data_IF_863771233195
#
_entry.id   IF_863771233195
#
_cell.length_a   1.000
_cell.length_b   1.000
_cell.length_c   1.000
_cell.angle_alpha   90.00
_cell.angle_beta   90.00
_cell.angle_gamma   90.00
#
_symmetry.space_group_name_H-M   'P 1'
#
loop_
_entity.id
_entity.type
_entity.pdbx_description
1 polymer ?
#
# COMPACT_ATOMS: atom_id res chain seq x y z
N UNK A 1 -1.51 19.89 24.06
CA UNK A 1 -1.27 19.64 22.70
C UNK A 1 -1.99 18.40 22.16
N UNK A 2 -3.07 18.43 21.30
CA UNK A 2 -3.57 17.54 20.74
C UNK A 2 -3.47 16.54 20.53
N UNK A 3 -3.38 15.31 21.16
CA UNK A 3 -2.65 13.96 20.96
C UNK A 3 -3.30 13.78 19.17
N UNK A 4 -2.44 13.64 18.22
CA UNK A 4 -2.68 13.82 16.97
C UNK A 4 -3.15 11.97 16.84
N UNK A 5 -4.41 12.00 15.77
CA UNK A 5 -5.65 10.87 15.49
C UNK A 5 -4.36 9.36 15.42
N UNK A 6 -2.82 9.58 15.18
CA UNK A 6 -2.02 8.52 14.96
C UNK A 6 -1.35 8.10 16.09
N UNK A 7 -1.53 8.86 17.54
CA UNK A 7 -0.99 8.58 18.78
C UNK A 7 -1.98 7.54 19.02
N UNK A 8 -2.76 7.91 19.46
CA UNK A 8 -4.39 6.75 19.68
C UNK A 8 -4.21 5.65 19.01
N UNK A 9 -4.01 5.95 17.58
CA UNK A 9 -4.23 4.83 16.86
C UNK A 9 -3.09 3.60 17.00
N UNK A 10 -1.84 3.84 17.58
CA UNK A 10 -0.65 3.29 17.91
C UNK A 10 -1.57 2.70 18.82
N UNK A 11 -1.78 3.37 20.04
CA UNK A 11 -2.24 2.55 21.10
C UNK A 11 -3.60 1.38 21.01
N UNK A 12 -3.92 1.52 20.42
CA UNK A 12 -5.37 0.69 20.01
C UNK A 12 -4.79 -0.40 19.26
N UNK A 13 -3.79 -0.67 18.42
CA UNK A 13 -3.65 -1.15 18.00
C UNK A 13 -2.06 -2.19 18.62
N UNK A 14 -1.43 -1.26 19.26
CA UNK A 14 -0.51 -2.55 20.11
C UNK A 14 -1.38 -3.17 21.40
N UNK A 15 -2.59 -2.63 21.62
CA UNK A 15 -3.44 -3.31 23.10
C UNK A 15 -4.26 -4.78 22.11
N UNK A 16 -4.33 -4.35 20.69
CA UNK A 16 -5.17 -5.43 20.21
C UNK A 16 -4.09 -6.43 19.23
N UNK A 17 -2.70 -6.34 19.33
CA UNK A 17 -1.87 -7.37 18.52
C UNK A 17 -2.14 -8.72 18.11
N UNK A 18 -2.70 -9.25 19.80
CA UNK A 18 -2.82 -10.44 20.11
C UNK A 18 -3.68 -11.26 19.63
N UNK A 19 -4.99 -10.78 19.10
CA UNK A 19 -6.36 -11.23 19.00
C UNK A 19 -6.54 -10.73 16.84
N UNK A 20 -5.82 -9.83 16.77
CA UNK A 20 -5.95 -9.08 15.61
C UNK A 20 -5.48 -10.39 13.80
N UNK A 21 -4.45 -11.05 14.45
CA UNK A 21 -4.29 -11.98 13.42
C UNK A 21 -5.01 -13.04 12.92
N UNK A 22 -6.12 -13.56 13.93
CA UNK A 22 -7.15 -14.41 13.43
C UNK A 22 -8.28 -13.58 12.98
N UNK A 23 -9.13 -12.39 12.96
CA UNK A 23 -9.79 -11.53 12.07
C UNK A 23 -9.13 -11.41 10.79
N UNK A 24 -7.75 -10.78 10.98
CA UNK A 24 -7.64 -10.95 9.39
C UNK A 24 -7.57 -12.08 8.17
N UNK A 25 -6.96 -13.25 8.99
CA UNK A 25 -7.33 -14.38 8.01
C UNK A 25 -8.41 -14.55 7.69
N UNK A 26 -9.62 -14.74 8.07
CA UNK A 26 -11.47 -14.90 7.93
C UNK A 26 -11.66 -13.91 7.26
N UNK A 27 -10.82 -12.13 7.16
CA UNK A 27 -12.06 -11.45 6.56
C UNK A 27 -11.05 -11.15 5.29
N UNK A 28 -9.59 -10.90 5.15
CA UNK A 28 -8.85 -10.11 4.33
C UNK A 28 -8.25 -11.15 3.18
N UNK A 29 -8.22 -12.32 3.23
CA UNK A 29 -7.53 -13.73 2.83
C UNK A 29 -7.66 -13.60 1.30
N UNK A 30 -9.02 -13.66 0.75
CA UNK A 30 -9.29 -13.50 -0.26
C UNK A 30 -8.64 -12.12 -1.49
N UNK A 31 -9.21 -11.05 -0.26
CA UNK A 31 -8.78 -9.71 -0.92
C UNK A 31 -6.98 -9.47 -0.97
N UNK A 32 -6.38 -10.29 -0.71
CA UNK A 32 -4.24 -10.47 -0.05
C UNK A 32 -4.71 -11.31 -1.21
N UNK A 33 -4.82 -12.28 -1.79
CA UNK A 33 -4.51 -12.96 -2.84
C UNK A 33 -4.55 -12.76 -3.96
N UNK A 34 -5.95 -12.06 -3.91
CA UNK A 34 -6.26 -10.76 -5.55
C UNK A 34 -4.77 -9.73 -5.69
N UNK A 35 -5.11 -9.00 -4.26
CA UNK A 35 -3.66 -7.69 -4.67
C UNK A 35 -2.40 -8.26 -4.51
N UNK A 36 -1.81 -9.98 -4.58
CA UNK A 36 -0.66 -10.33 -4.86
C UNK A 36 -0.78 -10.56 -6.35
N UNK A 37 -1.87 -11.33 -6.56
CA UNK A 37 -2.18 -11.75 -8.16
C UNK A 37 -1.67 -10.67 -8.96
N UNK A 38 -2.15 -9.73 -8.65
CA UNK A 38 -2.37 -8.36 -9.91
C UNK A 38 -1.61 -7.60 -9.57
N UNK A 39 -0.61 -7.47 -8.36
CA UNK A 39 0.27 -7.07 -8.09
C UNK A 39 1.26 -6.81 -9.26
N UNK A 40 2.08 -7.45 -9.77
CA UNK A 40 3.07 -7.81 -10.93
C UNK A 40 4.22 -8.68 -9.64
N UNK A 41 4.26 -8.61 -8.65
CA UNK A 41 5.32 -8.98 -8.07
C UNK A 41 5.89 -10.57 -8.20
N UNK A 42 7.48 -10.45 -8.50
CA UNK A 42 7.70 -11.59 -9.29
C UNK A 42 9.09 -12.27 -8.00
N UNK A 43 9.85 -13.03 -8.18
CA UNK A 43 10.49 -13.79 -7.06
C UNK A 43 11.65 -12.59 -8.03
N UNK A 44 13.29 -12.28 -6.70
CA UNK A 44 14.14 -11.76 -7.51
C UNK A 44 14.39 -10.03 -7.18
N UNK A 45 12.71 -9.05 -6.59
CA UNK A 45 11.84 -7.69 -6.47
C UNK A 45 12.41 -7.31 -5.12
N UNK A 46 12.52 -6.27 -5.16
CA UNK A 46 12.82 -5.33 -3.90
C UNK A 46 11.32 -5.13 -4.12
N UNK A 47 10.90 -5.62 -2.70
CA UNK A 47 9.02 -5.25 -2.80
C UNK A 47 9.39 -4.27 -1.11
N UNK A 48 7.86 -3.44 -1.19
CA UNK A 48 7.86 -2.70 0.10
C UNK A 48 6.43 -3.36 0.43
N UNK A 49 6.20 -3.84 1.75
CA UNK A 49 4.62 -3.09 2.57
C UNK A 49 4.57 -2.73 3.28
N UNK A 50 3.82 -1.39 3.36
CA UNK A 50 4.03 -0.44 4.11
C UNK A 50 2.21 -0.98 5.29
N UNK A 51 2.59 -0.83 6.72
CA UNK A 51 1.28 -0.43 7.36
C UNK A 51 0.91 -2.38 7.22
N UNK A 52 2.07 -3.12 7.85
CA UNK A 52 2.35 -4.29 8.10
C UNK A 52 1.24 -5.51 8.86
N UNK A 53 0.69 -4.80 9.55
CA UNK A 53 -0.38 -5.33 10.58
C UNK A 53 -0.06 -5.99 11.58
N UNK A 54 -0.74 -7.21 11.03
CA UNK A 54 -0.56 -9.02 11.33
C UNK A 54 0.66 -9.61 10.76
N UNK A 55 0.82 -8.84 9.75
CA UNK A 55 2.21 -9.46 8.96
C UNK A 55 1.58 -11.01 7.73
N UNK A 56 0.48 -10.69 7.74
CA UNK A 56 -0.30 -11.86 6.90
C UNK A 56 0.57 -11.52 5.06
N UNK A 57 0.17 -10.92 4.78
CA UNK A 57 0.16 -9.96 3.26
C UNK A 57 1.73 -10.15 3.50
N UNK A 58 2.80 -9.61 4.40
CA UNK A 58 3.99 -9.42 4.46
C UNK A 58 4.98 -11.08 4.07
N UNK A 59 4.09 -11.92 4.92
CA UNK A 59 4.62 -13.37 4.88
C UNK A 59 4.09 -14.43 3.66
N UNK A 60 3.00 -13.49 2.88
CA UNK A 60 3.16 -13.80 1.59
C UNK A 60 3.74 -13.44 0.71
N UNK A 61 4.06 -11.95 0.95
CA UNK A 61 5.13 -11.74 -0.52
C UNK A 61 6.36 -11.98 -0.37
N UNK A 62 6.78 -12.24 1.25
CA UNK A 62 8.18 -13.38 1.61
C UNK A 62 8.15 -14.68 0.60
N UNK A 63 7.13 -14.98 0.58
CA UNK A 63 6.88 -16.80 -0.10
C UNK A 63 6.93 -16.46 -1.46
N UNK A 64 6.24 -15.36 -2.33
CA UNK A 64 6.61 -14.96 -3.43
C UNK A 64 7.53 -14.45 -3.86
N UNK A 65 8.55 -13.69 -3.04
CA UNK A 65 9.93 -13.59 -3.55
C UNK A 65 11.31 -13.87 -2.54
N UNK A 66 11.06 -15.03 -2.38
CA UNK A 66 12.24 -15.91 -1.89
C UNK A 66 13.55 -15.41 -1.92
N UNK A 67 13.96 -15.55 -2.90
CA UNK A 67 15.48 -14.78 -3.76
C UNK A 67 15.92 -13.35 -3.70
N UNK A 68 14.75 -12.67 -3.40
CA UNK A 68 14.73 -10.50 -3.17
C UNK A 68 14.85 -10.30 -2.19
N UNK A 69 14.67 -9.53 -2.12
CA UNK A 69 14.33 -8.23 -0.94
C UNK A 69 13.34 -7.57 -0.73
N UNK A 70 12.87 -8.24 0.49
CA UNK A 70 10.93 -7.60 1.29
C UNK A 70 11.27 -6.61 2.27
N UNK A 71 10.75 -5.86 2.22
CA UNK A 71 10.57 -4.93 3.80
C UNK A 71 9.59 -4.45 3.99
N UNK A 72 8.96 -4.64 5.25
CA UNK A 72 7.96 -3.80 6.21
C UNK A 72 8.29 -2.97 6.89
N UNK A 73 7.19 -2.56 7.05
CA UNK A 73 7.24 -1.50 7.66
C UNK A 73 5.72 -0.99 8.25
N UNK A 74 5.68 -0.68 10.00
CA UNK A 74 4.57 -0.34 10.89
C UNK A 74 4.94 0.72 11.84
N UNK A 75 3.67 1.59 11.96
CA UNK A 75 4.18 2.65 12.87
C UNK A 75 4.57 2.00 13.97
N UNK A 76 4.11 0.87 14.49
CA UNK A 76 3.78 0.27 15.88
C UNK A 76 5.50 -0.65 15.85
N UNK A 77 6.14 -0.79 16.56
CA UNK A 77 7.52 -1.14 16.94
C UNK A 77 7.07 -2.93 17.13
N UNK A 78 6.36 -3.21 17.90
CA UNK A 78 5.23 -3.95 18.16
C UNK A 78 5.00 -5.55 17.29
N UNK A 79 4.07 -4.39 16.42
CA UNK A 79 3.64 -5.10 14.97
C UNK A 79 4.84 -5.57 14.21
N UNK A 80 5.66 -4.23 13.81
CA UNK A 80 6.65 -4.61 12.81
C UNK A 80 7.70 -5.59 13.39
N UNK A 81 7.67 -5.59 14.63
CA UNK A 81 8.54 -7.20 15.32
C UNK A 81 7.74 -8.02 15.03
N UNK A 82 6.40 -8.03 15.18
CA UNK A 82 5.63 -9.85 15.03
C UNK A 82 5.88 -9.89 13.57
N UNK A 83 5.76 -9.32 12.16
CA UNK A 83 5.61 -9.17 11.44
C UNK A 83 7.07 -9.96 10.93
N UNK A 84 8.06 -9.69 11.28
CA UNK A 84 9.43 -10.00 10.85
C UNK A 84 9.23 -11.62 11.52
N UNK A 85 8.81 -12.07 12.55
CA UNK A 85 8.78 -13.16 13.45
C UNK A 85 8.63 -14.26 12.64
N UNK A 86 6.89 -13.78 12.01
CA UNK A 86 5.77 -14.58 10.89
C UNK A 86 6.71 -15.10 9.80
N UNK A 87 7.51 -13.85 9.17
CA UNK A 87 7.60 -13.85 8.09
C UNK A 87 9.16 -14.99 8.22
N UNK A 88 10.01 -15.07 9.19
CA UNK A 88 11.09 -16.03 9.59
C UNK A 88 10.46 -17.12 10.05
N UNK A 89 9.89 -17.47 10.34
CA UNK A 89 8.95 -18.86 10.69
C UNK A 89 8.75 -19.48 9.41
N UNK A 90 8.17 -18.77 8.19
CA UNK A 90 7.57 -19.19 7.33
C UNK A 90 8.30 -19.52 6.03
N UNK A 91 9.63 -18.70 5.96
CA UNK A 91 10.82 -18.36 5.06
C UNK A 91 12.09 -18.27 5.57
N UNK A 92 12.50 -18.97 6.65
CA UNK A 92 13.48 -18.85 7.26
C UNK A 92 14.87 -18.25 6.64
N UNK A 93 15.08 -18.49 5.36
CA UNK A 93 16.27 -17.90 4.69
C UNK A 93 16.12 -17.14 3.83
N UNK A 94 14.66 -16.33 3.50
CA UNK A 94 14.42 -15.10 2.31
C UNK A 94 14.70 -13.65 3.10
N UNK A 95 15.38 -13.27 2.56
CA UNK A 95 15.66 -11.56 3.17
C UNK A 95 14.86 -10.55 3.56
N UNK A 96 14.25 -10.88 4.40
CA UNK A 96 13.26 -10.54 4.81
C UNK A 96 13.54 -9.13 6.38
N UNK A 97 13.18 -7.87 6.15
CA UNK A 97 13.31 -6.41 7.28
C UNK A 97 12.09 -6.23 7.51
N UNK A 98 12.03 -6.14 8.74
CA UNK A 98 11.05 -4.89 9.27
C UNK A 98 11.36 -3.85 10.12
N UNK A 99 11.00 -2.41 10.44
CA UNK A 99 10.96 -1.73 10.94
C UNK A 99 9.56 -0.98 11.41
N UNK A 100 10.01 0.29 12.49
CA UNK A 100 8.94 1.12 12.84
C UNK A 100 9.16 2.20 12.34
N UNK A 101 8.16 2.60 11.48
CA UNK A 101 8.47 4.06 10.31
C UNK A 101 7.22 4.46 10.15
N UNK A 102 7.16 5.90 10.45
CA UNK A 102 5.63 6.47 9.73
C UNK A 102 6.23 6.56 8.13
N UNK A 103 4.81 5.83 7.52
CA UNK A 103 4.78 5.43 6.16
C UNK A 103 4.81 7.05 5.27
N UNK A 104 4.52 8.28 6.20
CA UNK A 104 4.45 9.69 5.62
C UNK A 104 5.71 9.90 5.16
N UNK A 105 6.57 9.42 5.59
CA UNK A 105 8.29 9.89 5.60
C UNK A 105 8.79 8.50 5.66
N UNK A 106 9.39 7.82 4.51
CA UNK A 106 9.92 6.89 4.18
C UNK A 106 11.26 7.37 4.10
N UNK A 107 12.05 6.25 5.00
CA UNK A 107 13.40 6.39 4.72
C UNK A 107 13.41 5.35 3.64
N UNK A 108 13.86 5.43 2.69
CA UNK A 108 14.42 5.34 1.04
C UNK A 108 14.54 6.23 0.21
N UNK A 109 15.97 6.04 -0.37
CA UNK A 109 15.87 6.67 -1.46
C UNK A 109 14.74 6.70 -3.21
N UNK A 110 14.91 7.66 -3.30
CA UNK A 110 13.64 7.41 -5.03
C UNK A 110 13.74 6.71 -5.82
N UNK A 111 12.91 5.39 -6.24
CA UNK A 111 13.04 4.72 -7.27
C UNK A 111 13.76 3.42 -6.35
N UNK A 112 13.42 3.13 -5.22
CA UNK A 112 14.38 2.02 -4.74
C UNK A 112 13.39 0.52 -4.82
N UNK A 113 12.38 0.74 -5.22
CA UNK A 113 11.28 -0.69 -5.49
C UNK A 113 10.61 -1.00 -6.64
N UNK A 114 10.76 -1.87 -6.81
CA UNK A 114 10.03 -2.69 -7.67
C UNK A 114 8.24 -2.84 -8.06
N UNK A 115 8.20 -2.61 -6.62
CA UNK A 115 6.54 -2.99 -6.28
C UNK A 115 6.35 -2.42 -4.39
N UNK A 116 5.57 -1.76 -4.34
CA UNK A 116 4.89 -1.33 -2.81
C UNK A 116 3.43 -2.01 -2.56
N UNK A 117 3.21 -2.47 -1.55
CA UNK A 117 1.84 -3.49 -0.93
C UNK A 117 1.79 -2.22 -0.10
N UNK A 118 -0.12 -2.10 0.15
CA UNK A 118 -0.17 -1.40 1.05
C UNK A 118 -2.37 -1.90 1.53
N UNK A 119 -2.28 -2.57 2.76
CA UNK A 119 -3.88 -2.82 2.65
C UNK A 119 -4.04 -1.91 4.23
N UNK A 120 -5.35 -1.66 4.03
CA UNK A 120 -6.45 -1.18 4.97
C UNK A 120 -5.58 -0.21 5.77
N UNK A 121 -4.50 0.92 5.25
CA UNK A 121 -4.15 1.39 6.02
C UNK A 121 -4.95 3.39 5.82
N UNK A 122 -5.53 3.47 4.64
CA UNK A 122 -5.52 4.37 3.67
C UNK A 122 -7.17 5.14 4.75
N UNK A 123 -8.08 4.49 5.21
CA UNK A 123 -8.78 4.56 6.15
C UNK A 123 -8.52 5.37 7.15
N UNK A 124 -7.34 5.14 7.64
CA UNK A 124 -7.10 5.25 9.18
C UNK A 124 -6.04 6.69 9.31
N UNK A 125 -5.75 7.18 8.12
CA UNK A 125 -5.49 8.44 7.23
C UNK A 125 -6.07 9.67 7.01
N UNK A 126 -5.72 11.27 7.74
CA UNK A 126 -6.80 12.31 7.15
C UNK A 126 -6.18 12.38 5.89
N UNK A 127 -7.37 12.86 5.13
CA UNK A 127 -6.82 13.09 3.54
C UNK A 127 -5.59 13.76 3.39
N UNK A 128 -5.04 14.83 3.94
CA UNK A 128 -3.35 15.06 4.00
C UNK A 128 -2.77 14.25 4.02
N UNK A 129 -2.85 13.30 4.88
CA UNK A 129 -1.71 12.23 5.57
C UNK A 129 -1.86 11.08 4.17
N UNK A 130 -3.23 10.75 3.02
CA UNK A 130 -3.14 9.77 2.37
C UNK A 130 -2.27 10.59 1.36
N UNK A 131 -2.97 11.83 0.63
CA UNK A 131 -1.84 12.31 -0.54
C UNK A 131 -0.15 12.28 -0.06
N UNK A 132 -0.15 12.75 1.15
CA UNK A 132 1.54 12.49 1.53
C UNK A 132 1.83 11.35 1.71
N UNK A 133 1.38 10.17 1.55
CA UNK A 133 1.42 8.89 2.35
C UNK A 133 2.00 8.35 0.47
N UNK A 134 0.91 8.99 -0.30
CA UNK A 134 0.79 8.71 -1.57
C UNK A 134 2.22 9.01 -2.83
N UNK A 135 2.28 10.45 -2.20
CA UNK A 135 3.38 10.97 -3.04
C UNK A 135 4.99 10.05 -2.47
N UNK A 136 5.11 9.84 -1.23
CA UNK A 136 5.77 8.84 -0.27
C UNK A 136 6.37 7.50 -1.12
N UNK A 137 4.97 6.80 -1.42
CA UNK A 137 4.97 5.24 -2.43
C UNK A 137 5.52 5.87 -3.53
N UNK A 138 4.96 7.05 -4.36
CA UNK A 138 5.71 7.26 -5.99
C UNK A 138 7.16 7.37 -6.08
N UNK A 139 7.30 8.17 -4.99
CA UNK A 139 8.90 8.49 -5.11
C UNK A 139 9.36 7.31 -4.56
N UNK A 140 9.38 6.43 -3.85
CA UNK A 140 10.47 5.27 -3.68
C UNK A 140 10.15 4.31 -4.31
N UNK A 141 8.89 4.15 -5.22
CA UNK A 141 8.66 3.02 -6.77
C UNK A 141 9.73 3.59 -7.50
N UNK A 142 10.25 2.97 -8.26
CA UNK A 142 11.22 2.60 -9.40
C UNK A 142 10.17 3.20 -10.98
N UNK A 143 10.38 4.25 -11.92
CA UNK A 143 9.54 4.45 -13.28
C UNK A 143 9.07 2.84 -13.59
N UNK A 144 7.76 2.58 -13.65
CA UNK A 144 7.27 1.56 -13.99
C UNK A 144 7.16 0.49 -12.76
N UNK A 145 7.23 0.83 -11.59
CA UNK A 145 7.07 0.13 -10.58
C UNK A 145 5.65 0.60 -10.58
N UNK A 146 5.35 -0.81 -9.47
CA UNK A 146 3.84 -0.66 -9.29
C UNK A 146 3.55 -1.09 -8.11
N UNK A 147 2.15 0.18 -7.56
CA UNK A 147 1.64 0.10 -6.22
C UNK A 147 0.33 -0.84 -6.16
N UNK A 148 0.32 -1.72 -5.35
CA UNK A 148 -0.85 -2.97 -5.28
C UNK A 148 -2.07 -2.25 -3.32
N UNK A 149 -2.89 -1.62 -3.71
CA UNK A 149 -3.52 -1.38 -2.42
C UNK A 149 -4.83 -2.25 -2.54
N UNK A 150 -4.62 -2.08 -1.09
CA UNK A 150 -6.17 -2.57 -1.04
C UNK A 150 -6.99 -1.92 0.53
N UNK A 151 -8.46 -2.03 0.02
CA UNK A 151 -8.81 -0.65 1.15
C UNK A 151 -10.55 -1.46 1.23
N UNK A 152 -11.30 -1.64 1.97
CA UNK A 152 -12.48 -1.51 2.77
C UNK A 152 -13.48 -0.91 1.49
N UNK A 153 -14.28 -2.04 1.02
CA UNK A 153 -15.29 -1.59 -0.26
C UNK A 153 -16.58 -1.24 0.37
N UNK A 154 -16.90 -0.23 -0.39
CA UNK A 154 -18.08 0.13 0.07
C UNK A 154 -19.69 -0.59 -1.05
N UNK A 155 -19.61 -1.15 -1.51
CA UNK A 155 -20.07 -1.90 -2.22
C UNK A 155 -21.72 -2.71 -1.69
N UNK A 156 -21.89 -2.81 -0.13
CA UNK A 156 -22.73 -3.68 0.03
C UNK A 156 -23.54 -2.59 1.54
N UNK A 157 -24.83 -2.78 0.99
CA UNK A 157 -25.44 -1.52 1.56
C UNK A 157 -25.34 -1.82 3.29
N UNK A 158 -25.34 -3.19 3.61
CA UNK A 158 -25.40 -3.52 5.24
C UNK A 158 -24.35 -3.13 5.97
N UNK A 159 -23.54 -3.66 4.97
CA UNK A 159 -22.27 -3.07 5.50
C UNK A 159 -21.90 -2.16 6.09
N UNK A 160 -22.03 -1.00 4.80
CA UNK A 160 -21.88 0.51 5.09
C UNK A 160 -22.72 1.09 6.30
N UNK A 161 -23.97 0.59 6.22
CA UNK A 161 -25.19 0.80 7.48
C UNK A 161 -24.09 0.59 9.04
N UNK A 162 -23.51 -0.26 9.46
CA UNK A 162 -23.16 -0.88 10.73
C UNK A 162 -22.18 -0.33 10.68
N UNK A 163 -20.67 -0.24 9.41
CA UNK A 163 -19.74 0.59 9.48
C UNK A 163 -20.09 1.96 9.38
N UNK A 164 -21.05 2.80 9.06
CA UNK A 164 -21.17 3.92 9.47
C UNK A 164 -21.72 4.45 11.29
N UNK A 165 -22.33 3.18 11.55
CA UNK A 165 -22.76 3.55 12.96
C UNK A 165 -21.12 3.17 13.99
N UNK A 166 -20.61 2.06 13.64
CA UNK A 166 -19.40 1.58 14.24
C UNK A 166 -18.20 2.82 14.22
N UNK A 167 -18.48 3.75 13.17
CA UNK A 167 -17.46 4.86 12.72
C UNK A 167 -17.28 5.61 13.94
N UNK A 168 -18.88 5.81 14.35
CA UNK A 168 -19.32 7.01 14.85
C UNK A 168 -19.07 6.53 16.38
N UNK A 169 -18.96 5.52 16.85
CA UNK A 169 -18.58 4.95 18.38
C UNK A 169 -17.41 5.04 18.19
N UNK A 170 -16.36 4.43 17.67
CA UNK A 170 -15.00 3.65 17.23
C UNK A 170 -14.15 4.18 16.58
N UNK A 171 -13.88 5.45 15.55
CA UNK A 171 -13.38 5.88 14.54
C UNK A 171 -12.01 5.44 14.43
N UNK A 172 -11.63 4.95 15.62
CA UNK A 172 -9.74 4.62 15.69
C UNK A 172 -9.58 3.02 15.28
N UNK A 173 -10.88 2.27 15.18
CA UNK A 173 -11.23 1.01 14.61
C UNK A 173 -11.53 1.12 13.51
N UNK A 174 -12.73 1.56 12.96
CA UNK A 174 -13.51 1.37 11.82
C UNK A 174 -12.89 2.40 10.74
N UNK A 175 -12.03 3.20 11.00
CA UNK A 175 -11.26 4.03 10.05
C UNK A 175 -12.72 5.10 9.15
N UNK A 176 -12.23 5.54 8.34
CA UNK A 176 -12.95 6.35 7.36
C UNK A 176 -13.32 5.93 5.75
N UNK A 177 -14.27 6.31 5.39
CA UNK A 177 -14.79 5.34 4.15
C UNK A 177 -14.19 6.32 2.79
N UNK A 178 -13.08 5.80 2.20
CA UNK A 178 -11.93 6.65 1.84
C UNK A 178 -11.96 5.75 -0.08
N UNK A 179 -12.80 4.70 -0.05
CA UNK A 179 -13.05 4.12 -1.34
C UNK A 179 -13.02 4.62 -2.52
N UNK A 180 -14.17 5.75 -2.08
CA UNK A 180 -14.79 6.34 -4.07
C UNK A 180 -13.77 7.23 -4.03
N UNK A 181 -12.57 7.69 -3.33
CA UNK A 181 -12.13 8.84 -3.85
C UNK A 181 -10.57 8.21 -3.89
N UNK A 182 -10.47 7.45 -3.25
CA UNK A 182 -8.87 6.51 -3.51
C UNK A 182 -8.45 6.51 -5.18
N UNK A 183 -9.04 6.13 -6.83
CA UNK A 183 -8.38 5.98 -7.42
C UNK A 183 -8.06 7.33 -7.90
N UNK A 184 -8.75 8.81 -7.78
CA UNK A 184 -8.75 9.91 -8.05
C UNK A 184 -7.44 10.57 -7.23
N UNK A 185 -7.33 9.72 -6.15
CA UNK A 185 -5.93 10.60 -5.61
C UNK A 185 -4.70 9.55 -5.86
N UNK A 186 -4.80 8.19 -6.30
CA UNK A 186 -3.86 7.44 -6.57
C UNK A 186 -3.16 8.66 -8.16
N UNK A 187 -4.26 8.68 -9.42
CA UNK A 187 -3.93 9.78 -10.13
C UNK A 187 -3.34 10.85 -10.11
N UNK A 188 -3.57 11.86 -8.95
CA UNK A 188 -3.16 13.20 -8.72
C UNK A 188 -1.72 13.43 -8.09
N UNK A 189 -1.54 11.88 -7.34
CA UNK A 189 0.02 11.69 -6.82
C UNK A 189 0.59 11.15 -7.85
N UNK A 190 0.53 11.43 -9.71
CA UNK A 190 1.03 10.73 -10.50
C UNK A 190 1.30 9.20 -10.74
N UNK A 191 0.62 8.10 -10.30
CA UNK A 191 0.14 6.73 -10.91
C UNK A 191 -0.85 6.61 -11.68
N UNK A 192 -0.68 5.37 -12.28
CA UNK A 192 -2.10 5.46 -13.11
C UNK A 192 -2.71 3.70 -13.22
N UNK A 193 -3.59 4.06 -12.54
CA UNK A 193 -4.64 3.03 -12.01
C UNK A 193 -4.51 1.49 -13.26
N UNK A 194 -4.03 0.35 -13.23
CA UNK A 194 -3.88 -0.28 -14.06
C UNK A 194 -5.04 -1.48 -13.83
N UNK A 195 -5.41 -1.74 -12.39
CA UNK A 195 -6.08 -2.78 -12.18
C UNK A 195 -7.20 -1.94 -10.73
N UNK A 196 -8.43 -2.77 -11.15
CA UNK A 196 -9.30 -1.94 -9.87
C UNK A 196 -10.86 -3.41 -9.73
N UNK A 197 -10.65 -4.40 -8.69
CA UNK A 197 -11.44 -5.24 -8.61
C UNK A 197 -12.26 -5.02 -7.24
N UNK A 198 -13.14 -5.37 -7.45
CA UNK A 198 -13.70 -5.54 -6.16
C UNK A 198 -13.75 -7.33 -5.51
N UNK A 199 -13.48 -7.34 -4.41
CA UNK A 199 -13.36 -8.35 -4.13
C UNK A 199 -14.41 -8.70 -2.57
N UNK A 200 -15.10 -9.78 -2.48
CA UNK A 200 -16.04 -9.85 -1.60
C UNK A 200 -15.91 -11.43 -0.75
N UNK A 201 -15.78 -11.22 0.81
CA UNK A 201 -14.88 -12.50 1.58
C UNK A 201 -15.96 -12.76 2.69
N UNK A 202 -16.97 -13.37 2.55
CA UNK A 202 -18.38 -13.58 3.17
C UNK A 202 -18.89 -12.66 3.14
N UNK A 203 -19.07 -11.50 4.38
CA UNK A 203 -19.57 -10.25 4.29
C UNK A 203 -18.78 -8.87 3.94
N UNK A 204 -17.58 -9.28 4.37
CA UNK A 204 -16.06 -8.44 4.30
C UNK A 204 -16.33 -7.99 2.68
N UNK A 205 -16.39 -6.06 2.23
CA UNK A 205 -16.09 -6.12 0.78
C UNK A 205 -14.85 -5.38 1.06
N UNK A 206 -14.03 -5.78 0.07
CA UNK A 206 -12.68 -4.74 -0.27
C UNK A 206 -12.57 -4.72 -1.70
N UNK A 207 -11.76 -3.11 -2.11
CA UNK A 207 -11.92 -3.52 -3.17
C UNK A 207 -10.14 -3.01 -3.29
N UNK A 208 -9.64 -3.95 -4.33
CA UNK A 208 -7.88 -3.96 -4.57
C UNK A 208 -7.80 -3.07 -5.72
N UNK A 209 -6.62 -2.01 -5.65
CA UNK A 209 -6.44 -1.31 -7.18
C UNK A 209 -4.89 -1.94 -6.86
N UNK A 210 -4.68 -1.73 -8.30
CA UNK A 210 -3.43 -1.45 -8.94
C UNK A 210 -2.30 -0.67 -9.72
N UNK A 211 -1.64 0.51 -9.58
CA UNK A 211 -1.16 1.13 -9.96
C UNK A 211 0.24 1.43 -10.41
N UNK A 212 0.43 1.60 -11.57
CA UNK A 212 1.82 1.60 -11.96
C UNK A 212 2.33 3.39 -12.09
N UNK A 213 3.28 3.56 -11.32
CA UNK A 213 4.31 4.75 -11.19
C UNK A 213 4.59 4.77 -13.04
N UNK A 214 4.04 5.86 -13.53
CA UNK A 214 4.06 6.37 -14.93
C UNK A 214 5.97 6.68 -15.06
N UNK A 215 6.78 6.03 -15.74
CA UNK A 215 7.84 6.86 -16.42
C UNK A 215 7.68 8.27 -17.06
N UNK A 216 8.11 9.18 -16.25
CA UNK A 216 8.46 10.71 -16.97
C UNK A 216 9.30 10.54 -18.17
N UNK A 217 7.39 10.31 -19.19
CA UNK A 217 8.09 10.89 -20.29
C UNK A 217 8.86 11.86 -20.80
N UNK A 218 9.95 11.61 -20.55
CA UNK A 218 11.07 12.73 -21.03
C UNK A 218 10.82 13.48 -22.59
N UNK A 219 10.48 14.51 -22.65
CA UNK A 219 9.93 15.00 -23.89
C UNK A 219 10.94 14.52 -25.08
N UNK A 220 11.04 13.73 -26.19
CA UNK A 220 11.85 13.38 -27.16
C UNK A 220 12.13 14.58 -27.82
N UNK A 221 13.56 14.76 -27.73
CA UNK A 221 13.46 16.40 -28.29
C UNK A 221 13.37 16.26 -30.01
N UNK A 222 12.13 17.37 -30.47
CA UNK A 222 11.79 17.23 -31.75
C UNK A 222 12.90 17.32 -32.68
N UNK A 223 13.72 15.90 -33.08
CA UNK A 223 14.51 15.97 -34.19
C UNK A 223 14.38 16.98 -35.73
N UNK A 224 13.26 17.30 -35.76
CA UNK A 224 12.80 18.15 -36.82
C UNK A 224 13.27 19.60 -36.96
N UNK A 225 13.62 19.84 -35.81
CA UNK A 225 14.51 21.31 -35.91
C UNK A 225 15.47 21.70 -36.44
N UNK A 226 16.28 20.68 -36.52
CA UNK A 226 17.78 20.96 -36.61
C UNK A 226 17.59 20.83 -38.50
N UNK A 227 16.98 20.81 -39.18
CA UNK A 227 17.06 20.17 -40.76
C UNK A 227 16.75 21.43 -41.65
N UNK A 228 15.85 22.23 -40.61
CA UNK A 228 15.33 23.98 -42.05
C UNK A 228 16.38 25.37 -41.77
N UNK A 229 17.63 25.06 -41.05
CA UNK A 229 18.78 26.37 -41.25
C UNK A 229 19.53 25.95 -42.52
N UNK A 230 19.61 25.15 -42.90
CA UNK A 230 20.51 24.51 -43.72
C UNK A 230 20.22 24.60 -45.38
N UNK A 231 19.40 25.37 -45.53
CA UNK A 231 18.46 25.92 -46.91
C UNK A 231 18.33 26.58 -47.26
N UNK A 232 18.58 28.02 -46.58
CA UNK A 232 18.97 29.34 -46.90
C UNK A 232 20.27 30.18 -46.80
N UNK A 233 21.50 29.69 -47.68
CA UNK A 233 22.45 30.04 -47.64
C UNK A 233 23.11 29.52 -48.90
N UNK A 234 22.17 30.06 -50.31
CA UNK A 234 23.16 30.34 -51.69
C UNK A 234 21.89 31.71 -52.63
#
# INVERSE_FOLDING_TARGET
MPRTIAARTRRVYDLVSSVYPVSTFFFHSKAHDCALKHSGIRNGMRVLEVATGSGEMFRRLVKANPDGRTYGLDLSPNMAAHTLRVARKACPRAEAHCGAVDVRNLPFRSGSFDAVMCCYLLELLSQEDIERTLREIRRVLRPGGKFSLVVIGQNVKMFNGLYAIGGSLVPAFWGRQVESSVPDLIREAGMRVVTDRFVRQGFYPSRVLVAENAAVQTPVPNRSAHLRSVRNGR
#
